data_IF_437401549176
#
_entry.id   IF_437401549176
#
_cell.length_a   1.000
_cell.length_b   1.000
_cell.length_c   1.000
_cell.angle_alpha   90.00
_cell.angle_beta   90.00
_cell.angle_gamma   90.00
#
_symmetry.space_group_name_H-M   'P 1'
#
loop_
_entity.id
_entity.type
_entity.pdbx_description
1 polymer ?
#
# COMPACT_ATOMS: atom_id res chain seq x y z
N UNK A 1 1.30 -48.41 14.01
CA UNK A 1 0.82 -48.24 12.52
C UNK A 1 -0.06 -46.45 13.22
N UNK A 2 0.82 -45.25 13.01
CA UNK A 2 0.06 -44.11 13.06
C UNK A 2 0.89 -43.21 11.78
N UNK A 3 0.10 -43.07 10.73
CA UNK A 3 -0.64 -42.09 10.66
C UNK A 3 0.17 -40.79 10.24
N UNK A 4 0.36 -40.31 9.27
CA UNK A 4 0.65 -39.09 8.53
C UNK A 4 0.32 -38.24 9.42
N UNK A 5 1.64 -36.91 9.30
CA UNK A 5 2.21 -35.47 9.97
C UNK A 5 1.46 -34.62 8.69
N UNK A 6 0.43 -34.42 8.25
CA UNK A 6 -0.26 -33.44 8.01
C UNK A 6 0.75 -32.25 7.36
N UNK A 7 0.85 -31.91 5.70
CA UNK A 7 1.00 -30.71 4.79
C UNK A 7 0.64 -29.54 4.87
N UNK A 8 0.62 -28.37 5.64
CA UNK A 8 -0.17 -27.37 5.72
C UNK A 8 0.85 -25.90 4.59
N UNK A 9 0.20 -26.62 3.12
CA UNK A 9 0.70 -25.36 2.36
C UNK A 9 -0.30 -24.63 2.50
N UNK A 10 -0.05 -23.52 3.16
CA UNK A 10 -1.01 -22.47 3.46
C UNK A 10 -0.97 -21.95 1.77
N UNK A 11 -2.01 -21.51 1.18
CA UNK A 11 -2.42 -20.99 -0.04
C UNK A 11 -2.07 -19.70 0.58
N UNK A 12 -1.39 -18.38 0.26
CA UNK A 12 -1.26 -17.13 0.57
C UNK A 12 -2.69 -16.70 -0.17
N UNK A 13 -3.49 -16.72 1.13
CA UNK A 13 -5.10 -16.07 1.06
C UNK A 13 -4.73 -14.75 0.51
N UNK A 14 -6.16 -14.53 -0.45
CA UNK A 14 -6.31 -13.20 -1.17
C UNK A 14 -6.02 -12.30 0.25
N UNK A 15 -4.91 -11.67 0.40
CA UNK A 15 -4.46 -10.71 1.17
C UNK A 15 -6.05 -9.95 1.76
N UNK A 16 -6.65 -9.94 2.88
CA UNK A 16 -8.06 -9.04 2.62
C UNK A 16 -7.21 -7.48 2.34
N UNK A 17 -7.94 -7.11 1.52
CA UNK A 17 -7.90 -5.62 1.11
C UNK A 17 -8.02 -4.73 2.15
N UNK A 18 -7.09 -3.92 3.01
CA UNK A 18 -7.42 -3.19 3.85
C UNK A 18 -8.78 -2.26 4.32
N UNK A 19 -9.80 -2.65 4.51
CA UNK A 19 -10.74 -1.56 4.19
C UNK A 19 -10.86 -0.54 5.07
N UNK A 20 -9.45 -0.15 5.60
CA UNK A 20 -9.20 1.49 6.48
C UNK A 20 -9.41 2.31 5.55
N UNK A 21 -10.59 3.30 6.01
CA UNK A 21 -10.66 4.31 4.67
C UNK A 21 -9.91 5.15 4.80
N UNK A 22 -8.20 5.04 5.13
CA UNK A 22 -7.44 5.59 5.30
C UNK A 22 -6.41 4.56 3.72
N UNK A 23 -6.53 3.47 3.74
CA UNK A 23 -5.95 2.67 2.83
C UNK A 23 -6.60 2.77 1.39
N UNK A 24 -8.03 3.04 1.92
CA UNK A 24 -8.53 3.51 0.01
C UNK A 24 -8.07 4.88 0.06
N UNK A 25 -8.29 5.72 0.98
CA UNK A 25 -7.50 7.35 0.26
C UNK A 25 -6.14 7.31 -0.07
N UNK A 26 -5.17 6.89 0.51
CA UNK A 26 -4.09 6.34 0.03
C UNK A 26 -3.81 5.75 -1.11
N UNK A 27 -4.56 4.67 -1.97
CA UNK A 27 -4.78 3.79 -3.13
C UNK A 27 -5.11 4.98 -3.72
N UNK A 28 -6.56 5.81 -3.60
CA UNK A 28 -6.72 6.91 -4.37
C UNK A 28 -5.72 7.95 -4.89
N UNK A 29 -4.88 8.64 -4.10
CA UNK A 29 -3.57 9.57 -4.51
C UNK A 29 -3.06 8.55 -5.17
N UNK A 30 -2.24 7.35 -5.07
CA UNK A 30 -1.42 6.62 -5.56
C UNK A 30 -1.64 6.66 -7.23
N UNK A 31 -2.72 6.56 -7.56
CA UNK A 31 -3.46 6.52 -8.82
C UNK A 31 -4.09 7.72 -9.47
N UNK A 32 -3.76 8.69 -8.85
CA UNK A 32 -4.15 9.99 -9.48
C UNK A 32 -2.82 10.55 -10.06
N UNK A 33 -1.46 10.11 -8.91
CA UNK A 33 -0.34 10.17 -9.46
C UNK A 33 0.37 9.41 -10.70
N UNK A 34 -0.24 8.20 -10.26
CA UNK A 34 -0.03 7.77 -11.51
C UNK A 34 -0.83 7.74 -13.31
N UNK A 35 -1.80 8.57 -13.00
CA UNK A 35 -2.02 9.28 -14.48
C UNK A 35 -1.97 10.45 -14.40
N UNK A 36 -1.02 11.54 -13.74
CA UNK A 36 -0.56 12.44 -13.89
C UNK A 36 1.31 11.75 -14.34
N UNK A 37 1.35 10.83 -14.66
CA UNK A 37 2.55 10.08 -14.68
C UNK A 37 4.06 10.34 -14.26
N UNK A 38 3.82 10.93 -12.76
CA UNK A 38 4.49 11.18 -11.55
C UNK A 38 4.97 9.28 -11.47
N UNK A 39 4.11 8.84 -10.96
CA UNK A 39 4.49 6.98 -10.63
C UNK A 39 4.04 6.33 -11.92
N UNK A 40 5.18 5.45 -12.15
CA UNK A 40 5.32 4.58 -13.54
C UNK A 40 4.24 3.50 -13.30
N UNK A 41 3.74 2.95 -12.09
CA UNK A 41 3.75 1.75 -11.67
C UNK A 41 2.26 1.85 -10.83
N UNK A 42 1.41 1.50 -11.29
CA UNK A 42 -0.64 1.86 -10.70
C UNK A 42 -0.43 0.57 -9.86
N UNK A 43 0.23 -0.13 -9.67
CA UNK A 43 0.04 -1.46 -8.84
C UNK A 43 0.24 -1.48 -7.70
N UNK A 44 -0.81 -2.39 -6.62
CA UNK A 44 -0.32 -2.31 -5.39
C UNK A 44 1.07 -3.11 -4.66
N UNK A 45 1.48 -3.58 -5.63
CA UNK A 45 3.16 -4.02 -4.81
C UNK A 45 3.56 -2.97 -4.95
N UNK A 46 3.71 -1.75 -5.96
CA UNK A 46 4.51 -0.73 -5.47
C UNK A 46 4.15 0.38 -4.48
N UNK A 47 2.44 0.49 -4.61
CA UNK A 47 1.75 1.12 -3.19
C UNK A 47 2.92 0.45 -1.71
N UNK A 48 2.63 -0.89 -1.80
CA UNK A 48 3.07 -1.43 -0.54
C UNK A 48 4.60 -1.63 -0.68
N UNK A 49 5.65 -1.73 -1.25
CA UNK A 49 6.99 -1.13 -1.66
C UNK A 49 7.18 0.20 -1.04
N UNK A 50 6.53 0.93 -1.46
CA UNK A 50 6.50 2.55 -1.10
C UNK A 50 6.19 2.58 0.35
N UNK A 51 5.15 2.20 0.66
CA UNK A 51 4.74 1.97 1.85
C UNK A 51 5.53 1.53 2.79
N UNK A 52 5.84 0.43 2.46
CA UNK A 52 7.23 -0.12 3.34
C UNK A 52 8.22 0.61 3.44
N UNK A 53 9.26 1.21 2.90
CA UNK A 53 10.18 2.05 2.52
C UNK A 53 10.27 2.97 3.71
N UNK A 54 8.25 3.58 3.60
CA UNK A 54 8.04 4.76 4.49
C UNK A 54 8.00 4.80 6.30
N UNK A 55 7.34 3.48 6.22
CA UNK A 55 6.62 3.38 7.31
C UNK A 55 7.29 1.74 7.99
N UNK A 56 7.73 1.14 7.34
CA UNK A 56 8.93 0.07 7.81
C UNK A 56 7.66 -1.41 7.77
N UNK A 57 6.48 -1.09 6.90
CA UNK A 57 5.58 -1.76 7.68
C UNK A 57 5.16 -2.95 6.10
N UNK A 58 5.25 -4.43 6.54
CA UNK A 58 5.18 -4.97 4.90
C UNK A 58 3.75 -5.13 4.57
N UNK A 59 2.53 -4.60 5.08
CA UNK A 59 1.06 -4.91 4.82
C UNK A 59 0.63 -3.99 5.02
N UNK A 60 -0.36 -2.98 4.29
CA UNK A 60 -1.19 -1.67 4.04
C UNK A 60 -2.54 -2.33 5.30
N UNK A 61 -2.28 -3.23 5.59
CA UNK A 61 -4.06 -3.83 6.54
C UNK A 61 -2.84 -3.63 8.64
N UNK A 62 -1.62 -3.43 8.45
CA UNK A 62 -0.78 -3.41 9.74
C UNK A 62 -0.57 -2.04 9.92
N UNK A 63 -0.86 -0.81 9.13
CA UNK A 63 -0.77 0.26 9.16
C UNK A 63 -1.31 1.05 10.17
N UNK A 64 -0.71 1.42 11.16
CA UNK A 64 -1.53 2.44 12.43
C UNK A 64 -2.29 3.81 11.45
N UNK A 65 -3.37 3.95 11.97
CA UNK A 65 -3.94 5.70 11.83
C UNK A 65 -3.05 6.29 11.65
N UNK A 66 -1.83 6.97 12.74
CA UNK A 66 -0.56 8.11 12.53
C UNK A 66 0.27 7.62 11.17
N UNK A 67 0.79 6.14 11.27
CA UNK A 67 1.48 6.04 9.70
C UNK A 67 0.43 5.99 8.37
N UNK A 68 -0.64 5.98 8.27
CA UNK A 68 -1.13 5.98 7.47
C UNK A 68 -1.48 7.18 6.87
N UNK A 69 -1.61 8.38 8.05
CA UNK A 69 -2.11 9.66 7.91
C UNK A 69 -0.33 10.45 7.70
N UNK A 70 0.57 10.11 8.18
CA UNK A 70 1.85 10.29 7.46
C UNK A 70 2.13 9.83 5.90
N UNK A 71 2.02 8.56 5.53
CA UNK A 71 2.39 8.45 4.33
C UNK A 71 1.11 9.45 3.36
N UNK A 72 -0.30 9.47 3.52
CA UNK A 72 -1.14 10.45 2.91
C UNK A 72 -0.44 11.78 2.81
N UNK A 73 0.29 12.61 3.84
CA UNK A 73 -0.11 13.76 3.49
C UNK A 73 1.64 13.72 2.40
N UNK A 74 2.48 12.71 2.49
CA UNK A 74 3.45 12.51 2.02
C UNK A 74 3.31 12.78 0.64
N UNK A 75 2.15 11.85 0.46
CA UNK A 75 1.82 11.56 -1.38
C UNK A 75 0.84 13.17 -1.91
N UNK A 76 0.21 14.02 -0.83
CA UNK A 76 -0.48 14.96 -0.83
C UNK A 76 0.85 16.57 -1.41
N UNK A 77 2.00 16.24 -0.34
CA UNK A 77 2.89 16.92 -1.03
C UNK A 77 4.10 16.82 -2.07
N UNK A 78 3.63 15.46 -2.52
CA UNK A 78 4.36 14.56 -3.82
C UNK A 78 3.43 15.57 -5.09
N UNK A 79 1.98 15.43 -4.59
CA UNK A 79 1.19 15.85 -5.70
C UNK A 79 1.64 17.01 -5.96
N UNK A 80 1.12 17.89 -4.55
CA UNK A 80 1.62 19.61 -5.22
C UNK A 80 2.78 20.01 -5.48
N UNK A 81 4.20 18.99 -5.21
CA UNK A 81 5.35 19.54 -6.39
C UNK A 81 5.62 19.42 -7.62
N UNK A 82 4.64 18.18 -8.11
CA UNK A 82 4.69 17.65 -9.41
C UNK A 82 3.17 19.23 -9.86
N UNK A 83 2.31 19.40 -9.49
CA UNK A 83 1.32 20.24 -10.16
C UNK A 83 2.19 21.80 -10.35
N UNK A 84 3.32 21.88 -9.74
CA UNK A 84 3.67 23.36 -9.76
C UNK A 84 4.67 23.45 -10.81
N UNK A 85 5.28 22.43 -10.98
CA UNK A 85 6.29 22.04 -12.18
C UNK A 85 5.54 22.06 -13.58
N UNK A 86 5.20 23.09 -13.82
CA UNK A 86 3.99 23.89 -15.31
C UNK A 86 4.38 24.83 -15.78
#
# INVERSE_FOLDING_TARGET
MKRCGFKVRSKKGARGQADDEQSKMIRGLWLELADRGVVQNRSEEALGAFVKRMTHVDALEWLSSAQASRVIEHLKKWRDRTTEAV
#
